data_IF_751228995866
#
_entry.id   IF_751228995866
#
_cell.length_a   1.000
_cell.length_b   1.000
_cell.length_c   1.000
_cell.angle_alpha   90.00
_cell.angle_beta   90.00
_cell.angle_gamma   90.00
#
_symmetry.space_group_name_H-M   'P 1'
#
loop_
_entity.id
_entity.type
_entity.pdbx_description
1 polymer ?
#
# COMPACT_ATOMS: atom_id res chain seq x y z
N UNK A 1 -12.79 -14.61 10.06
CA UNK A 1 -10.96 -13.29 10.13
C UNK A 1 -10.83 -12.53 9.24
N UNK A 2 -11.60 -11.42 9.34
CA UNK A 2 -11.93 -10.00 8.16
C UNK A 2 -10.21 -9.64 8.08
N UNK A 3 -9.39 -10.17 7.20
CA UNK A 3 -8.30 -9.41 7.00
C UNK A 3 -8.70 -7.97 5.80
N UNK A 4 -7.97 -7.09 6.82
CA UNK A 4 -8.52 -5.76 6.66
C UNK A 4 -8.44 -5.46 4.57
N UNK A 5 -8.99 -6.41 4.16
CA UNK A 5 -9.09 -5.77 2.49
C UNK A 5 -9.27 -4.20 2.13
N UNK A 6 -8.38 -4.33 0.84
CA UNK A 6 -7.74 -2.77 0.49
C UNK A 6 -8.84 -2.58 -0.63
N UNK A 7 -9.38 -1.13 -1.22
CA UNK A 7 -9.89 -0.97 -1.67
C UNK A 7 -9.55 -0.21 -3.00
N UNK A 8 -7.86 0.33 -2.37
CA UNK A 8 -7.07 0.49 -3.14
C UNK A 8 -5.95 -0.03 -2.65
N UNK A 9 -5.00 -0.63 -4.05
CA UNK A 9 -3.82 -0.97 -3.04
C UNK A 9 -2.68 -0.25 -4.62
N UNK A 10 -1.66 0.41 -3.99
CA UNK A 10 -0.82 1.00 -4.89
C UNK A 10 0.61 0.58 -4.53
N UNK A 11 1.40 -0.40 -5.83
CA UNK A 11 2.02 -1.29 -5.67
C UNK A 11 3.58 -0.71 -6.32
N UNK A 12 4.80 -0.93 -6.49
CA UNK A 12 5.35 -0.94 -7.10
C UNK A 12 6.23 0.78 -6.68
N UNK A 13 5.88 1.50 -5.40
CA UNK A 13 6.26 2.81 -5.45
C UNK A 13 7.76 2.80 -4.80
N UNK A 14 8.46 4.43 -4.73
CA UNK A 14 8.85 4.56 -4.02
C UNK A 14 8.33 5.60 -2.32
N UNK A 15 8.23 4.62 -1.44
CA UNK A 15 7.28 5.25 -0.58
C UNK A 15 7.93 5.62 0.76
N UNK A 16 7.83 7.22 0.64
CA UNK A 16 8.58 7.75 1.91
C UNK A 16 7.54 7.91 3.08
N UNK A 17 8.36 7.95 4.24
CA UNK A 17 7.06 7.96 5.13
C UNK A 17 7.48 9.12 6.27
N UNK A 18 6.88 9.78 7.26
CA UNK A 18 7.33 10.54 8.14
C UNK A 18 7.46 9.74 9.25
N UNK A 19 7.86 8.65 9.13
CA UNK A 19 7.46 7.52 10.26
C UNK A 19 9.32 7.14 10.38
N UNK A 20 9.62 7.65 10.95
CA UNK A 20 11.69 7.21 11.29
C UNK A 20 11.50 5.60 11.71
N UNK A 21 10.49 4.63 12.11
CA UNK A 21 10.95 2.80 12.21
C UNK A 21 10.56 2.65 10.75
N UNK A 22 9.71 3.08 10.06
CA UNK A 22 9.49 2.47 8.56
C UNK A 22 9.74 3.94 7.52
N UNK A 23 10.93 3.82 7.27
CA UNK A 23 11.98 4.92 6.23
C UNK A 23 11.48 4.75 4.87
N UNK A 24 11.16 3.87 4.60
CA UNK A 24 11.16 3.09 3.13
C UNK A 24 10.16 1.83 3.34
N UNK A 25 9.24 1.77 2.06
CA UNK A 25 8.35 0.79 1.59
C UNK A 25 7.87 1.10 0.33
N UNK A 26 7.39 0.43 0.03
CA UNK A 26 7.20 -0.24 -1.99
C UNK A 26 5.36 -0.47 -2.40
N UNK A 27 4.61 -0.17 -1.41
CA UNK A 27 3.49 -0.27 -1.19
C UNK A 27 2.63 0.17 -0.19
N UNK A 28 1.46 0.42 -0.14
CA UNK A 28 0.68 1.27 0.59
C UNK A 28 -1.34 0.35 -0.13
N UNK A 29 -1.86 -0.02 1.13
CA UNK A 29 -3.26 -0.62 1.50
C UNK A 29 -4.44 0.65 1.61
N UNK A 30 -5.44 1.23 1.28
CA UNK A 30 -6.09 2.00 1.41
C UNK A 30 -7.64 1.19 1.88
N UNK A 31 -8.55 1.66 2.95
CA UNK A 31 -9.48 1.10 2.62
C UNK A 31 -10.65 2.56 3.54
N UNK A 32 -11.52 2.99 2.41
CA UNK A 32 -11.88 4.06 2.16
C UNK A 32 -10.78 5.55 2.23
N UNK A 33 -10.84 6.14 3.37
CA UNK A 33 -10.27 7.46 3.37
C UNK A 33 -9.09 7.48 4.19
N UNK A 34 -8.66 5.74 4.47
CA UNK A 34 -7.97 5.37 5.56
C UNK A 34 -6.42 4.45 5.08
N UNK A 35 -5.20 5.09 5.43
CA UNK A 35 -4.54 3.99 5.09
C UNK A 35 -4.52 2.54 5.91
N UNK A 36 -4.25 1.38 5.95
CA UNK A 36 -4.69 0.31 6.39
C UNK A 36 -3.47 -0.33 6.72
N UNK A 37 -2.28 0.01 6.00
CA UNK A 37 -0.98 -0.66 5.72
C UNK A 37 -0.06 0.30 4.80
N UNK A 38 1.54 -0.12 5.43
CA UNK A 38 2.32 0.48 4.40
C UNK A 38 3.45 -0.50 4.52
N UNK A 39 4.14 -1.22 3.45
CA UNK A 39 5.11 -1.97 3.46
C UNK A 39 5.89 -2.51 1.82
N UNK A 40 6.53 -3.73 1.85
CA UNK A 40 6.95 -4.29 0.64
C UNK A 40 5.99 -4.50 0.11
N UNK A 41 5.98 -4.64 -1.38
CA UNK A 41 5.25 -5.10 -2.42
C UNK A 41 4.76 -6.40 -2.60
N UNK A 42 5.66 -7.01 -2.23
CA UNK A 42 5.40 -8.94 -2.08
C UNK A 42 4.51 -9.22 -1.40
N UNK A 43 4.88 -8.59 0.22
CA UNK A 43 3.41 -8.68 1.13
C UNK A 43 2.08 -7.99 1.07
N UNK A 44 1.94 -7.37 -0.32
CA UNK A 44 1.05 -6.37 -0.42
C UNK A 44 -0.61 -6.86 -1.02
N UNK A 45 -0.16 -8.38 -1.79
CA UNK A 45 -1.04 -9.12 -2.20
C UNK A 45 -2.06 -9.79 -0.69
N UNK A 46 -1.89 -9.92 0.25
CA UNK A 46 -2.61 -10.19 1.30
C UNK A 46 -3.43 -9.23 1.81
N UNK A 47 -3.58 -8.04 1.09
CA UNK A 47 -4.90 -7.05 1.09
C UNK A 47 -5.69 -6.94 -0.01
N UNK A 48 -5.41 -8.00 -1.20
CA UNK A 48 -6.02 -7.98 -2.11
C UNK A 48 -6.99 -8.75 -2.20
N UNK A 49 -8.63 -8.36 -2.73
CA UNK A 49 -9.69 -8.88 -2.68
C UNK A 49 -10.30 -8.57 -4.54
N UNK A 50 -11.21 -9.37 -4.94
CA UNK A 50 -11.55 -9.28 -6.12
C UNK A 50 -12.18 -7.79 -6.52
N UNK A 51 -12.22 -7.04 -5.54
CA UNK A 51 -12.54 -5.16 -5.79
C UNK A 51 -11.73 -4.46 -5.19
N UNK A 52 -10.59 -4.74 -5.37
CA UNK A 52 -9.40 -3.91 -4.98
C UNK A 52 -8.80 -3.44 -6.06
N UNK A 53 -8.45 -1.86 -6.28
CA UNK A 53 -8.25 -1.44 -7.29
C UNK A 53 -6.71 -1.52 -6.84
N UNK A 54 -6.00 -2.15 -7.88
CA UNK A 54 -4.86 -1.93 -7.92
C UNK A 54 -3.93 -1.16 -9.07
N UNK A 55 -3.18 -0.19 -8.53
CA UNK A 55 -2.28 0.53 -9.02
C UNK A 55 -0.85 0.69 -9.07
N UNK A 56 -0.14 0.23 -10.51
CA UNK A 56 1.51 -0.01 -10.50
C UNK A 56 1.73 1.51 -10.56
N UNK A 57 2.26 1.74 -9.48
CA UNK A 57 3.18 3.03 -9.49
C UNK A 57 4.61 3.59 -10.51
N UNK A 58 5.00 1.97 -10.54
CA UNK A 58 6.11 2.36 -11.62
C UNK A 58 7.54 2.69 -11.41
N UNK A 59 7.70 2.54 -10.09
CA UNK A 59 8.92 3.06 -9.35
C UNK A 59 9.00 4.71 -8.97
N UNK A 60 7.57 4.96 -9.08
CA UNK A 60 7.52 6.67 -8.85
C UNK A 60 7.21 6.82 -7.46
N UNK A 61 7.70 7.94 -6.98
CA UNK A 61 7.51 8.67 -5.50
C UNK A 61 6.68 8.90 -4.81
N UNK A 62 5.81 8.16 -3.56
CA UNK A 62 4.95 8.74 -2.99
C UNK A 62 5.04 9.75 -2.02
N UNK A 63 4.54 10.90 -1.13
CA UNK A 63 5.18 11.57 -0.39
C UNK A 63 3.83 11.47 0.56
N UNK A 64 4.49 11.81 1.57
CA UNK A 64 2.82 12.17 2.87
C UNK A 64 2.16 13.40 2.61
#
# INVERSE_FOLDING_TARGET
MSGRQADLLLTNARVLTCDPARSAASAVALAGDRIVWVGESDDAESFRSAATRVVDCQGKTLLP
#
